data_IF_033958935997
#
_entry.id   IF_033958935997
#
_cell.length_a   1.000
_cell.length_b   1.000
_cell.length_c   1.000
_cell.angle_alpha   90.00
_cell.angle_beta   90.00
_cell.angle_gamma   90.00
#
_symmetry.space_group_name_H-M   'P 1'
#
loop_
_entity.id
_entity.type
_entity.pdbx_description
1 polymer ?
#
# COMPACT_ATOMS: atom_id res chain seq x y z
N UNK A 1 -12.13 -12.19 -27.35
CA UNK A 1 -10.83 -12.65 -28.81
C UNK A 1 -11.03 -11.17 -29.82
N UNK A 2 -11.01 -10.20 -29.65
CA UNK A 2 -10.75 -8.65 -30.18
C UNK A 2 -9.47 -7.94 -30.31
N UNK A 3 -8.49 -7.82 -31.46
CA UNK A 3 -7.37 -7.52 -31.83
C UNK A 3 -8.05 -6.49 -32.70
N UNK A 4 -6.69 -5.01 -32.39
CA UNK A 4 -6.63 -4.08 -32.83
C UNK A 4 -5.46 -3.72 -32.64
N UNK A 5 -4.82 -3.21 -33.92
CA UNK A 5 -3.55 -3.05 -34.47
C UNK A 5 -2.49 -1.52 -34.28
N UNK A 6 -1.55 -1.49 -34.22
CA UNK A 6 -0.60 -0.43 -34.15
C UNK A 6 -1.00 0.43 -34.87
N UNK A 7 -0.15 2.21 -34.44
CA UNK A 7 0.93 2.71 -35.82
C UNK A 7 1.84 3.48 -35.04
N UNK A 8 2.82 3.17 -35.07
CA UNK A 8 4.65 3.24 -34.78
C UNK A 8 4.73 5.03 -35.38
N UNK A 9 5.20 5.93 -34.80
CA UNK A 9 6.24 6.75 -35.94
C UNK A 9 7.73 7.31 -35.00
N UNK A 10 8.23 7.05 -34.67
CA UNK A 10 9.46 7.51 -34.44
C UNK A 10 10.26 9.12 -34.61
N UNK A 11 10.90 9.66 -33.42
CA UNK A 11 12.05 10.61 -33.98
C UNK A 11 12.44 11.61 -32.55
N UNK A 12 13.00 11.78 -32.06
CA UNK A 12 14.39 11.72 -32.17
C UNK A 12 14.98 11.94 -30.94
N UNK A 13 16.27 11.55 -31.00
CA UNK A 13 17.38 11.51 -29.86
C UNK A 13 18.46 13.52 -29.93
N UNK A 14 18.50 13.92 -28.74
CA UNK A 14 19.27 15.12 -28.83
C UNK A 14 20.22 14.85 -27.59
N UNK A 15 21.34 14.75 -28.02
CA UNK A 15 22.47 15.24 -26.50
C UNK A 15 22.82 16.17 -26.39
N UNK A 16 22.87 16.58 -25.22
CA UNK A 16 23.80 17.97 -25.07
C UNK A 16 24.57 18.05 -23.39
N UNK A 17 25.93 17.75 -23.54
CA UNK A 17 27.19 18.38 -22.67
C UNK A 17 26.94 18.04 -21.16
N UNK A 18 27.81 17.98 -21.04
CA UNK A 18 28.48 17.66 -19.42
C UNK A 18 28.86 18.51 -18.94
N UNK A 19 28.42 19.21 -17.77
CA UNK A 19 28.89 20.12 -16.95
C UNK A 19 29.41 19.30 -15.50
N UNK A 20 30.35 19.61 -14.94
CA UNK A 20 31.29 18.38 -13.68
C UNK A 20 30.82 19.09 -12.53
N UNK A 21 30.84 18.61 -11.18
CA UNK A 21 30.77 18.95 -9.65
C UNK A 21 29.40 19.33 -9.05
N UNK A 22 29.04 19.15 -8.62
CA UNK A 22 29.42 18.75 -6.79
C UNK A 22 28.69 17.73 -6.43
N UNK A 23 29.57 16.82 -5.58
CA UNK A 23 28.82 15.35 -5.05
C UNK A 23 28.66 16.10 -3.62
N UNK A 24 27.51 15.53 -3.24
CA UNK A 24 26.89 15.90 -2.06
C UNK A 24 26.51 14.27 -1.69
N UNK A 25 27.11 13.48 -0.99
CA UNK A 25 26.97 12.75 -0.02
C UNK A 25 25.72 11.82 0.33
N UNK A 26 24.55 11.06 -0.53
CA UNK A 26 23.48 11.13 0.18
C UNK A 26 24.10 9.02 0.34
N UNK A 27 23.62 8.99 1.97
CA UNK A 27 23.56 7.89 2.29
C UNK A 27 22.96 7.23 1.88
N UNK A 28 23.01 6.09 1.54
CA UNK A 28 22.43 4.73 0.71
C UNK A 28 21.56 4.25 1.66
N UNK A 29 20.69 4.21 1.80
CA UNK A 29 20.21 3.40 2.55
C UNK A 29 18.84 2.32 1.83
N UNK A 30 19.10 2.09 0.84
CA UNK A 30 18.31 1.46 -0.12
C UNK A 30 18.91 0.16 0.09
N UNK A 31 19.05 -0.70 1.00
CA UNK A 31 19.40 -2.46 0.91
C UNK A 31 18.18 -2.95 0.12
N UNK A 32 18.59 -3.17 -1.10
CA UNK A 32 17.88 -3.76 -1.95
C UNK A 32 18.26 -5.79 -1.03
N UNK A 33 16.78 -5.93 -0.64
CA UNK A 33 17.12 -7.28 -0.14
C UNK A 33 17.07 -8.32 -1.62
N UNK A 34 18.03 -8.41 -2.23
CA UNK A 34 18.53 -9.62 -2.54
C UNK A 34 18.62 -10.78 -1.85
N UNK A 35 17.46 -11.45 -2.32
CA UNK A 35 17.24 -12.88 -1.02
C UNK A 35 18.35 -13.53 -0.80
N UNK A 36 18.67 -14.01 0.69
CA UNK A 36 19.12 -14.74 1.09
C UNK A 36 17.86 -16.10 1.40
N UNK A 37 18.64 -16.77 1.15
CA UNK A 37 17.06 -18.12 0.98
C UNK A 37 17.15 -18.31 2.96
N UNK A 38 17.30 -17.81 3.49
CA UNK A 38 16.58 -17.65 5.00
C UNK A 38 15.50 -16.73 5.31
N UNK A 39 14.22 -17.66 5.82
CA UNK A 39 13.47 -16.81 6.14
C UNK A 39 13.12 -16.88 7.42
N UNK A 40 12.46 -15.39 8.48
CA UNK A 40 11.92 -15.60 9.36
C UNK A 40 13.17 -14.50 10.30
N UNK A 41 13.24 -14.00 11.46
CA UNK A 41 13.73 -13.54 11.99
C UNK A 41 13.39 -11.84 11.99
N UNK A 42 12.12 -11.25 11.74
CA UNK A 42 11.69 -9.98 11.68
C UNK A 42 11.93 -9.09 12.93
N UNK A 43 12.54 -7.99 12.68
CA UNK A 43 13.13 -7.21 13.74
C UNK A 43 11.81 -6.37 14.48
N UNK A 44 12.06 -6.36 15.67
CA UNK A 44 10.41 -5.44 16.07
C UNK A 44 10.10 -3.88 15.56
N UNK A 45 11.25 -3.20 14.65
CA UNK A 45 11.18 -1.92 14.11
C UNK A 45 10.49 -2.38 12.53
N UNK A 46 10.42 -3.83 12.26
CA UNK A 46 10.18 -4.21 11.25
C UNK A 46 8.59 -4.47 10.88
N UNK A 47 8.25 -4.32 12.28
CA UNK A 47 6.63 -4.80 12.50
C UNK A 47 5.68 -3.70 12.13
N UNK A 48 4.61 -3.95 11.38
CA UNK A 48 3.75 -2.92 10.81
C UNK A 48 2.52 -2.83 11.67
N UNK A 49 2.24 -4.14 12.84
CA UNK A 49 1.04 -3.51 13.79
C UNK A 49 2.38 -3.60 15.17
N UNK A 50 1.73 -2.35 15.11
CA UNK A 50 3.34 -2.09 17.04
C UNK A 50 2.49 -2.27 18.00
N UNK A 51 1.18 -1.96 18.16
CA UNK A 51 0.24 -1.75 18.78
C UNK A 51 -0.03 -3.12 19.54
N UNK A 52 0.19 -4.39 18.72
CA UNK A 52 -0.91 -6.02 18.97
C UNK A 52 -1.07 -6.08 19.90
N UNK A 53 -0.39 -5.65 21.09
CA UNK A 53 -0.61 -6.59 22.37
C UNK A 53 -1.02 -5.16 23.20
N UNK A 54 -1.39 -3.89 23.20
CA UNK A 54 -1.99 -2.69 23.38
C UNK A 54 -1.30 -1.95 24.59
N UNK A 55 -0.02 -2.10 24.86
CA UNK A 55 1.41 -1.79 25.47
C UNK A 55 1.07 -0.19 25.79
N UNK A 56 0.26 0.21 24.43
CA UNK A 56 0.34 1.74 24.58
C UNK A 56 -1.27 2.13 24.33
N UNK A 57 -1.70 3.35 24.21
CA UNK A 57 -2.85 4.06 24.38
C UNK A 57 -3.39 3.52 22.65
N UNK A 58 -4.67 3.39 22.62
CA UNK A 58 -5.16 2.71 21.40
C UNK A 58 -5.84 4.28 20.20
N UNK A 59 -5.96 5.21 21.01
CA UNK A 59 -6.78 6.95 20.73
C UNK A 59 -5.64 7.08 20.06
N UNK A 60 -6.10 7.99 19.25
CA UNK A 60 -5.00 8.80 18.44
C UNK A 60 -3.81 9.63 18.30
N UNK A 61 -4.03 10.28 19.72
CA UNK A 61 -2.63 10.95 19.91
C UNK A 61 -1.44 9.76 20.12
N UNK A 62 -1.81 8.82 20.80
CA UNK A 62 -0.91 7.62 20.72
C UNK A 62 -0.59 6.77 19.38
N UNK A 63 -1.44 6.85 18.59
CA UNK A 63 -1.76 6.24 16.70
C UNK A 63 -0.56 7.83 16.45
N UNK A 64 -0.63 8.57 16.24
CA UNK A 64 -0.01 9.68 15.80
C UNK A 64 1.47 9.23 16.45
N UNK A 65 1.96 9.43 17.16
CA UNK A 65 3.09 9.08 18.27
C UNK A 65 3.78 7.65 17.13
N UNK A 66 3.21 6.51 16.98
CA UNK A 66 3.70 5.38 16.13
C UNK A 66 3.78 5.27 14.81
N UNK A 67 3.52 6.89 14.11
CA UNK A 67 3.67 7.05 12.74
C UNK A 67 2.45 6.83 12.07
N UNK A 68 1.17 6.55 12.38
CA UNK A 68 -0.43 6.35 11.90
C UNK A 68 -0.81 7.26 11.32
N UNK A 69 -1.58 7.64 10.52
CA UNK A 69 -1.40 8.80 9.69
C UNK A 69 -0.08 9.86 9.02
N UNK A 70 0.69 9.58 9.40
CA UNK A 70 2.25 10.26 8.95
C UNK A 70 2.28 10.12 7.13
N UNK A 71 2.20 11.63 6.78
CA UNK A 71 2.13 12.03 5.38
C UNK A 71 0.91 11.07 4.34
N UNK A 72 -0.11 10.60 4.87
CA UNK A 72 -1.34 10.04 4.40
C UNK A 72 -1.69 11.32 3.65
N UNK A 73 -1.91 12.76 3.25
CA UNK A 73 -2.13 13.51 2.62
C UNK A 73 -1.27 13.65 1.27
N UNK A 74 0.33 13.49 1.67
CA UNK A 74 0.99 13.85 0.61
C UNK A 74 0.68 12.27 -0.37
N UNK A 75 0.49 10.62 0.21
CA UNK A 75 0.33 10.02 -0.22
C UNK A 75 -0.58 9.78 -1.02
N UNK A 76 -2.01 10.36 -0.86
CA UNK A 76 -3.04 11.37 -1.53
C UNK A 76 -2.75 11.67 -2.23
N UNK A 77 -1.64 12.72 -2.53
CA UNK A 77 -1.78 14.04 -3.99
C UNK A 77 -0.73 12.83 -5.23
N UNK A 78 -0.12 11.80 -4.46
CA UNK A 78 0.51 11.13 -5.65
C UNK A 78 -0.40 10.56 -6.51
N UNK A 79 -1.84 10.09 -5.86
CA UNK A 79 -2.91 10.08 -6.89
C UNK A 79 -3.23 8.55 -7.06
N UNK A 80 -4.55 8.06 -7.22
CA UNK A 80 -4.81 6.35 -7.35
C UNK A 80 -4.05 5.54 -7.95
N UNK A 81 -3.80 6.03 -8.93
CA UNK A 81 -3.07 5.01 -10.11
C UNK A 81 -1.76 5.01 -9.51
N UNK A 82 -1.14 5.87 -8.92
CA UNK A 82 0.21 5.59 -8.57
C UNK A 82 -0.32 4.42 -7.07
N UNK A 83 -0.75 4.33 -5.84
CA UNK A 83 -0.82 4.00 -5.01
C UNK A 83 -1.32 2.42 -5.64
N UNK A 84 -2.04 2.12 -6.20
CA UNK A 84 -2.46 1.03 -6.97
C UNK A 84 -1.10 0.03 -7.57
N UNK A 85 -0.21 1.12 -8.21
CA UNK A 85 1.13 0.57 -8.35
C UNK A 85 1.97 0.29 -7.47
N UNK A 86 2.06 1.12 -6.39
CA UNK A 86 3.30 0.77 -5.45
C UNK A 86 2.36 -0.49 -4.44
N UNK A 87 1.26 -0.34 -4.90
CA UNK A 87 1.27 -2.38 -3.87
C UNK A 87 0.92 -2.92 -4.76
N UNK A 88 1.09 -3.08 -5.45
CA UNK A 88 1.50 -4.53 -7.11
C UNK A 88 2.69 -4.18 -6.67
N UNK A 89 3.91 -3.33 -6.72
CA UNK A 89 5.00 -3.74 -6.77
C UNK A 89 5.57 -4.03 -5.17
N UNK A 90 4.77 -4.20 -4.56
CA UNK A 90 5.06 -4.89 -3.04
C UNK A 90 4.56 -6.22 -3.13
N UNK A 91 4.42 -6.70 -3.78
CA UNK A 91 4.04 -8.28 -3.89
C UNK A 91 2.73 -8.60 -2.48
N UNK A 92 1.92 -7.51 -2.41
CA UNK A 92 1.02 -7.73 -1.52
C UNK A 92 0.22 -8.42 -1.92
N UNK A 93 -0.02 -9.97 -1.18
CA UNK A 93 -0.97 -10.96 -1.10
C UNK A 93 -2.51 -11.12 -0.35
N UNK A 94 -3.11 -11.60 -0.57
CA UNK A 94 -4.43 -11.18 0.22
C UNK A 94 -4.50 -11.96 1.78
N UNK A 95 -5.20 -11.80 2.67
CA UNK A 95 -4.76 -12.08 3.97
C UNK A 95 -5.76 -13.32 4.51
N UNK A 96 -6.88 -13.55 4.02
CA UNK A 96 -7.93 -14.13 4.07
C UNK A 96 -8.08 -14.96 3.45
N UNK A 97 -7.24 -16.02 3.55
CA UNK A 97 -6.63 -17.35 3.18
C UNK A 97 -6.79 -17.58 1.52
N UNK A 98 -7.61 -16.34 0.56
CA UNK A 98 -7.26 -16.88 -1.10
C UNK A 98 -6.11 -16.55 -1.52
N UNK A 99 -5.05 -16.10 -0.84
CA UNK A 99 -3.79 -15.55 -1.23
C UNK A 99 -4.12 -14.12 -2.61
N UNK A 100 -4.54 -13.69 -3.10
CA UNK A 100 -5.19 -13.49 -4.33
C UNK A 100 -3.92 -12.17 -4.28
N UNK A 101 -3.41 -11.28 -5.24
CA UNK A 101 -2.75 -10.70 -5.16
C UNK A 101 -3.66 -9.41 -5.06
N UNK A 102 -3.08 -8.32 -4.05
CA UNK A 102 -4.29 -7.41 -3.48
C UNK A 102 -3.81 -6.49 -4.28
N UNK A 103 -3.18 -5.60 -5.18
CA UNK A 103 -2.93 -4.67 -5.83
C UNK A 103 -3.52 -4.94 -7.13
N UNK A 104 -3.14 -6.24 -8.17
CA UNK A 104 -3.99 -6.85 -9.22
C UNK A 104 -5.39 -7.15 -8.66
N UNK A 105 -5.94 -7.26 -7.82
CA UNK A 105 -7.16 -7.15 -7.44
C UNK A 105 -8.08 -5.45 -7.30
N UNK A 106 -7.17 -4.42 -6.67
CA UNK A 106 -7.60 -2.99 -6.73
C UNK A 106 -7.69 -2.93 -8.02
N UNK A 107 -6.82 -2.73 -9.18
CA UNK A 107 -6.79 -2.91 -10.49
C UNK A 107 -8.28 -2.61 -11.49
N UNK A 108 -8.85 -3.95 -10.97
CA UNK A 108 -10.44 -4.30 -11.47
C UNK A 108 -11.59 -3.31 -11.08
N UNK A 109 -10.91 -2.02 -10.27
CA UNK A 109 -12.33 -1.29 -10.26
C UNK A 109 -12.43 -0.62 -11.17
N UNK A 110 -13.83 0.16 -11.47
CA UNK A 110 -13.50 1.24 -13.02
C UNK A 110 -12.98 2.65 -12.67
N UNK A 111 -11.80 2.84 -13.38
CA UNK A 111 -11.43 4.42 -13.58
C UNK A 111 -12.43 5.30 -14.00
N UNK A 112 -13.22 5.22 -14.69
CA UNK A 112 -14.24 5.65 -15.14
C UNK A 112 -15.63 5.40 -14.20
N UNK A 113 -16.49 5.95 -13.64
CA UNK A 113 -17.94 5.63 -12.93
C UNK A 113 -18.90 5.84 -14.40
N UNK A 114 -19.58 5.25 -14.21
CA UNK A 114 -20.95 4.84 -14.77
C UNK A 114 -22.40 5.52 -14.14
N UNK A 115 -21.53 6.43 -13.30
CA UNK A 115 -22.82 7.36 -12.14
C UNK A 115 -23.05 6.11 -10.98
N UNK A 116 -22.52 4.79 -10.73
CA UNK A 116 -22.34 4.11 -9.97
C UNK A 116 -21.78 4.74 -8.87
N UNK A 117 -21.86 4.42 -7.51
CA UNK A 117 -20.99 4.70 -6.34
C UNK A 117 -20.19 3.67 -6.29
N UNK A 118 -18.79 3.51 -6.32
CA UNK A 118 -18.03 2.51 -5.83
C UNK A 118 -17.87 2.44 -4.43
N UNK A 119 -17.69 0.92 -4.16
CA UNK A 119 -17.81 1.03 -2.14
C UNK A 119 -16.34 -0.23 -1.61
N UNK A 120 -15.65 0.52 -0.81
CA UNK A 120 -14.98 -0.80 -0.12
C UNK A 120 -15.80 -1.54 0.84
N UNK A 121 -15.51 -2.99 0.89
CA UNK A 121 -15.77 -3.63 1.88
C UNK A 121 -14.84 -4.24 3.04
N UNK A 122 -14.14 -3.99 3.95
CA UNK A 122 -13.24 -4.13 4.78
C UNK A 122 -14.18 -5.84 5.13
N UNK A 123 -13.56 -6.68 4.70
CA UNK A 123 -13.94 -8.16 5.86
C UNK A 123 -13.49 -8.00 6.95
N UNK A 124 -14.15 -7.86 8.24
CA UNK A 124 -13.69 -8.15 9.94
C UNK A 124 -14.29 -9.06 9.94
N UNK A 125 -14.78 -10.10 9.46
CA UNK A 125 -15.58 -11.40 10.32
C UNK A 125 -14.41 -12.66 10.58
N UNK A 126 -13.68 -12.92 11.88
CA UNK A 126 -12.89 -13.95 11.83
C UNK A 126 -13.71 -14.88 12.55
N UNK A 127 -14.37 -15.74 11.47
CA UNK A 127 -15.60 -16.84 11.88
C UNK A 127 -14.82 -18.15 11.87
N UNK A 128 -13.73 -17.88 12.07
CA UNK A 128 -12.51 -19.59 11.21
C UNK A 128 -11.68 -19.86 12.22
N UNK A 129 -12.16 -20.67 12.68
CA UNK A 129 -11.05 -21.38 14.36
C UNK A 129 -9.74 -21.23 14.20
N UNK A 130 -9.44 -20.74 15.43
CA UNK A 130 -8.10 -20.50 15.23
C UNK A 130 -7.32 -18.88 14.70
N UNK A 131 -8.33 -18.26 14.45
CA UNK A 131 -7.64 -16.97 13.52
C UNK A 131 -7.86 -15.88 15.05
N UNK A 132 -7.19 -15.19 15.16
CA UNK A 132 -8.04 -14.04 16.09
C UNK A 132 -6.53 -12.94 15.74
N UNK A 133 -6.15 -12.47 14.37
CA UNK A 133 -5.68 -11.64 13.95
C UNK A 133 -6.00 -9.97 13.67
N UNK A 134 -7.90 -10.33 13.39
CA UNK A 134 -8.41 -9.25 12.74
C UNK A 134 -9.00 -8.14 14.55
N UNK A 135 -9.27 -9.37 15.06
CA UNK A 135 -9.97 -8.98 16.63
C UNK A 135 -9.06 -8.30 17.35
N UNK A 136 -7.20 -8.75 17.10
CA UNK A 136 -6.19 -7.76 17.84
C UNK A 136 -5.92 -6.00 17.26
N UNK A 137 -5.92 -6.42 15.90
CA UNK A 137 -5.75 -5.13 15.28
C UNK A 137 -7.23 -4.23 15.53
N UNK A 138 -8.31 -4.49 15.62
CA UNK A 138 -9.48 -3.73 15.87
C UNK A 138 -9.59 -3.16 17.23
N UNK A 139 -9.45 -3.48 18.04
CA UNK A 139 -9.08 -3.36 19.39
C UNK A 139 -8.46 -2.53 19.67
N UNK A 140 -7.18 -2.97 19.13
CA UNK A 140 -6.12 -2.25 20.03
C UNK A 140 -4.67 -1.33 19.22
N UNK A 141 -5.34 -1.29 17.82
CA UNK A 141 -4.44 -0.38 16.93
C UNK A 141 -5.94 -0.05 15.31
N UNK A 142 -6.73 0.38 15.56
CA UNK A 142 -7.72 0.33 14.98
C UNK A 142 -7.22 1.77 13.85
N UNK A 143 -6.73 2.38 14.19
CA UNK A 143 -6.34 3.95 13.05
C UNK A 143 -5.24 3.18 11.97
N UNK A 144 -4.95 2.20 12.20
CA UNK A 144 -4.13 1.77 11.26
C UNK A 144 -5.35 1.26 9.98
N UNK A 145 -5.95 0.69 10.60
CA UNK A 145 -7.63 -0.27 9.85
C UNK A 145 -7.90 1.06 9.25
N UNK A 146 -8.12 2.23 9.97
CA UNK A 146 -8.93 3.60 9.05
C UNK A 146 -7.90 4.25 8.37
N UNK A 147 -6.82 4.21 8.50
CA UNK A 147 -6.09 4.71 7.48
C UNK A 147 -5.87 3.57 6.44
N UNK A 148 -5.92 3.05 6.33
CA UNK A 148 -5.82 1.23 4.89
C UNK A 148 -7.25 1.80 4.23
N UNK A 149 -8.53 1.96 5.28
CA UNK A 149 -9.50 2.52 4.57
C UNK A 149 -9.48 3.07 3.35
N UNK A 150 -8.86 4.98 4.27
CA UNK A 150 -8.95 5.48 3.71
C UNK A 150 -8.22 5.98 2.08
N UNK A 151 -6.94 5.06 2.56
CA UNK A 151 -5.98 5.03 1.66
C UNK A 151 -6.41 3.85 0.28
N UNK A 152 -7.32 2.76 0.29
CA UNK A 152 -7.34 1.85 -0.77
C UNK A 152 -8.56 1.93 -0.67
N UNK A 153 -9.33 3.07 -0.28
CA UNK A 153 -10.73 3.36 -0.70
C UNK A 153 -10.39 4.73 -2.10
N UNK A 154 -9.36 5.66 -1.60
CA UNK A 154 -9.06 6.32 -2.70
C UNK A 154 -8.12 5.83 -3.75
N UNK A 155 -7.36 4.90 -3.43
CA UNK A 155 -6.68 4.08 -4.48
C UNK A 155 -7.55 3.32 -5.65
N UNK A 156 -9.09 2.78 -4.41
CA UNK A 156 -10.06 1.99 -6.11
C UNK A 156 -11.32 3.12 -6.13
N UNK A 157 -11.30 4.94 -6.09
CA UNK A 157 -12.11 5.54 -6.13
C UNK A 157 -13.45 5.47 -5.68
N UNK A 158 -13.39 4.61 -4.17
CA UNK A 158 -14.33 3.91 -3.51
C UNK A 158 -15.20 5.40 -3.01
N UNK A 159 -16.89 5.52 -2.76
CA UNK A 159 -16.98 6.63 -2.05
C UNK A 159 -17.25 6.31 -0.48
N UNK A 160 -17.26 5.55 0.09
CA UNK A 160 -17.37 4.92 1.19
C UNK A 160 -16.65 3.39 1.44
N UNK A 161 -16.34 3.27 2.39
CA UNK A 161 -15.63 2.45 3.14
C UNK A 161 -16.77 1.63 4.75
#
# INVERSE_FOLDING_TARGET
MAFVAASSRGAKAAAAKHSKTVLRSMSSGASVLAGSGVYGGLTDQDRIFTNLYGEQDWRLKDAEKRGDYHMTKDIMWMGPDWIVQEIKDSGLRGRGGAGFPSGLKWSFMPKETDGRPSFLVVNADESEPGTCKDREIMRKDPHKLVEGCLLAGFAMRARAA
#
